data_IF_762842633242
#
_entry.id   IF_762842633242
#
_cell.length_a   1.000
_cell.length_b   1.000
_cell.length_c   1.000
_cell.angle_alpha   90.00
_cell.angle_beta   90.00
_cell.angle_gamma   90.00
#
_symmetry.space_group_name_H-M   'P 1'
#
loop_
_entity.id
_entity.type
_entity.pdbx_description
1 polymer ?
#
# COMPACT_ATOMS: atom_id res chain seq x y z
N UNK A 1 1.44 27.96 29.10
CA UNK A 1 2.03 27.35 28.46
C UNK A 1 3.58 27.00 28.42
N UNK A 2 3.83 26.36 28.35
CA UNK A 2 5.19 25.51 28.31
C UNK A 2 6.29 25.75 27.46
N UNK A 3 7.07 26.19 27.73
CA UNK A 3 8.46 26.78 26.89
C UNK A 3 8.86 25.58 25.96
N UNK A 4 8.74 25.33 24.44
CA UNK A 4 9.06 24.44 23.74
C UNK A 4 10.81 24.69 24.25
N UNK A 5 11.30 23.76 24.50
CA UNK A 5 12.99 23.19 24.48
C UNK A 5 13.65 23.57 23.36
N UNK A 6 14.18 24.03 23.41
CA UNK A 6 15.60 24.06 21.56
C UNK A 6 15.86 22.93 21.95
N UNK A 7 15.90 22.38 20.89
CA UNK A 7 16.66 20.72 20.72
C UNK A 7 16.47 19.60 19.85
N UNK A 8 15.50 20.25 19.18
CA UNK A 8 15.71 19.06 17.89
C UNK A 8 14.49 19.80 16.60
N UNK A 9 15.33 19.95 15.32
CA UNK A 9 15.10 20.79 14.44
C UNK A 9 13.80 19.50 13.63
N UNK A 10 12.84 19.94 14.27
CA UNK A 10 11.34 18.86 14.04
C UNK A 10 10.97 19.16 12.44
N UNK A 11 11.91 20.11 11.95
CA UNK A 11 11.51 20.11 10.16
C UNK A 11 12.60 19.29 9.18
N UNK A 12 12.01 18.59 8.37
CA UNK A 12 12.69 17.46 7.34
C UNK A 12 13.55 19.44 6.66
N UNK A 13 14.90 18.44 6.15
CA UNK A 13 15.90 18.91 5.61
C UNK A 13 15.02 19.57 4.07
N UNK A 14 15.74 20.93 3.43
CA UNK A 14 15.17 20.58 1.71
C UNK A 14 15.44 18.91 0.99
N UNK A 15 16.82 18.32 1.92
CA UNK A 15 16.94 17.63 0.84
C UNK A 15 16.15 16.02 1.22
N UNK A 16 15.71 16.14 2.38
CA UNK A 16 14.52 15.29 2.67
C UNK A 16 13.49 15.77 2.18
N UNK A 17 12.80 16.69 2.02
CA UNK A 17 11.58 17.15 0.91
C UNK A 17 11.89 16.85 -0.34
N UNK A 18 12.95 16.86 -1.13
CA UNK A 18 13.35 16.72 -2.89
C UNK A 18 12.78 15.07 -2.05
N UNK A 19 13.67 14.35 -1.30
CA UNK A 19 13.55 12.98 -1.59
C UNK A 19 11.61 12.45 -1.43
N UNK A 20 11.49 12.97 -0.44
CA UNK A 20 9.98 12.61 -0.14
C UNK A 20 9.21 12.62 -1.30
N UNK A 21 9.08 13.86 -1.87
CA UNK A 21 8.11 13.95 -2.71
C UNK A 21 8.59 13.39 -3.79
N UNK A 22 9.74 13.13 -4.57
CA UNK A 22 10.39 12.68 -5.52
C UNK A 22 9.65 10.78 -5.64
N UNK A 23 10.19 10.70 -4.73
CA UNK A 23 9.72 9.16 -4.26
C UNK A 23 8.28 8.81 -4.30
N UNK A 24 7.01 9.73 -3.45
CA UNK A 24 6.23 9.67 -3.93
C UNK A 24 5.43 10.29 -5.09
N UNK A 25 6.00 10.88 -5.88
CA UNK A 25 5.77 10.75 -7.28
C UNK A 25 6.43 9.84 -8.42
N UNK A 26 6.96 9.12 -7.84
CA UNK A 26 7.46 8.17 -8.61
C UNK A 26 6.60 6.73 -8.64
N UNK A 27 6.28 6.52 -7.20
CA UNK A 27 5.06 5.79 -6.84
C UNK A 27 3.90 6.01 -7.03
N UNK A 28 3.67 7.42 -7.39
CA UNK A 28 1.87 7.82 -7.78
C UNK A 28 2.17 7.38 -9.10
N UNK A 29 2.84 7.65 -9.96
CA UNK A 29 2.91 7.21 -11.39
C UNK A 29 2.30 6.05 -11.38
N UNK A 30 3.52 5.45 -11.00
CA UNK A 30 3.21 3.38 -11.06
C UNK A 30 1.47 3.12 -11.25
N UNK A 31 1.00 3.57 -9.78
CA UNK A 31 -0.07 3.86 -9.08
C UNK A 31 -1.20 3.59 -9.72
N UNK A 32 -0.84 4.71 -10.28
CA UNK A 32 -1.89 5.67 -11.82
C UNK A 32 -1.81 4.30 -13.31
N UNK A 33 -0.29 3.78 -13.39
CA UNK A 33 -1.12 3.15 -14.15
C UNK A 33 -1.46 1.85 -13.92
N UNK A 34 -1.11 1.37 -12.91
CA UNK A 34 -1.92 0.19 -11.97
C UNK A 34 -3.93 0.42 -12.28
N UNK A 35 -3.98 1.54 -11.93
CA UNK A 35 -5.78 1.94 -11.65
C UNK A 35 -5.95 2.58 -12.46
N UNK A 36 -5.67 2.98 -13.33
CA UNK A 36 -6.34 3.85 -14.70
C UNK A 36 -6.97 2.78 -15.71
N UNK A 37 -6.54 1.20 -15.53
CA UNK A 37 -6.83 0.16 -16.41
C UNK A 37 -8.23 -0.13 -15.75
N UNK A 38 -8.40 -0.17 -14.39
CA UNK A 38 -9.39 -0.95 -13.82
C UNK A 38 -10.84 -1.17 -14.28
N UNK A 39 -11.20 0.15 -14.45
CA UNK A 39 -12.56 0.84 -14.51
C UNK A 39 -12.94 0.62 -16.45
N UNK A 40 -12.10 -0.23 -17.13
CA UNK A 40 -12.34 0.48 -18.51
C UNK A 40 -11.53 -1.00 -19.04
N UNK A 41 -11.15 -2.01 -18.19
CA UNK A 41 -10.07 -2.99 -19.01
C UNK A 41 -11.08 -4.29 -19.44
N UNK A 42 -12.14 -4.30 -18.47
CA UNK A 42 -13.03 -5.88 -18.79
C UNK A 42 -13.52 -5.60 -20.23
N UNK A 43 -14.30 -4.17 -20.17
CA UNK A 43 -14.66 -4.04 -21.76
C UNK A 43 -13.96 -4.16 -22.71
N UNK A 44 -12.87 -3.84 -23.15
CA UNK A 44 -11.65 -3.63 -23.67
C UNK A 44 -11.14 -5.04 -24.38
N UNK A 45 -11.08 -5.69 -23.13
CA UNK A 45 -10.83 -7.18 -22.71
C UNK A 45 -11.25 -8.37 -23.81
N UNK A 46 -12.54 -7.79 -23.48
CA UNK A 46 -13.60 -9.16 -24.58
C UNK A 46 -13.84 -8.79 -25.72
N UNK A 47 -13.03 -7.20 -26.43
CA UNK A 47 -13.08 -7.00 -27.63
C UNK A 47 -11.32 -7.64 -28.37
N UNK A 48 -10.82 -7.94 -27.44
CA UNK A 48 -9.49 -8.96 -27.89
C UNK A 48 -9.76 -10.39 -28.29
N UNK A 49 -8.75 -10.54 -29.39
CA UNK A 49 -8.67 -11.87 -30.07
C UNK A 49 -8.37 -12.55 -29.15
N UNK A 50 -9.08 -13.89 -29.54
CA UNK A 50 -8.87 -14.65 -28.18
C UNK A 50 -9.39 -14.77 -26.82
N UNK A 51 -10.05 -14.00 -26.33
CA UNK A 51 -9.96 -13.63 -25.28
C UNK A 51 -11.46 -14.65 -24.72
N UNK A 52 -11.10 -14.94 -23.11
CA UNK A 52 -12.40 -15.86 -22.64
C UNK A 52 -12.06 -14.89 -21.16
N UNK A 53 -13.60 -14.63 -20.21
CA UNK A 53 -13.98 -14.03 -19.47
C UNK A 53 -12.82 -14.76 -18.36
N UNK A 54 -12.25 -15.58 -17.97
CA UNK A 54 -11.10 -16.40 -17.09
C UNK A 54 -9.61 -15.38 -17.77
N UNK A 55 -9.54 -15.46 -19.05
CA UNK A 55 -8.31 -14.51 -19.90
C UNK A 55 -8.47 -12.61 -19.20
N UNK A 56 -9.65 -12.42 -19.23
CA UNK A 56 -9.91 -11.46 -19.09
C UNK A 56 -9.36 -10.73 -17.79
N UNK A 57 -9.93 -11.73 -16.94
CA UNK A 57 -9.56 -11.69 -15.46
C UNK A 57 -8.32 -11.60 -15.09
N UNK A 58 -7.63 -12.67 -15.64
CA UNK A 58 -6.08 -13.06 -15.53
C UNK A 58 -5.21 -11.78 -16.06
N UNK A 59 -5.62 -11.08 -17.39
CA UNK A 59 -4.86 -10.12 -17.68
C UNK A 59 -4.77 -8.85 -16.31
N UNK A 60 -6.38 -8.67 -15.64
CA UNK A 60 -6.06 -7.76 -14.25
C UNK A 60 -5.02 -8.37 -13.43
N UNK A 61 -5.53 -9.78 -13.31
CA UNK A 61 -4.39 -10.36 -11.78
C UNK A 61 -3.42 -10.39 -12.28
N UNK A 62 -2.67 -10.77 -12.93
CA UNK A 62 -1.27 -11.03 -13.47
C UNK A 62 -0.15 -10.03 -13.00
N UNK A 63 -0.75 -8.86 -13.42
CA UNK A 63 0.37 -7.87 -12.76
C UNK A 63 0.43 -8.07 -11.46
N UNK A 64 -0.45 -8.37 -10.40
CA UNK A 64 -0.42 -8.99 -9.09
C UNK A 64 0.43 -9.89 -8.54
N UNK A 65 0.18 -11.25 -9.77
CA UNK A 65 1.48 -12.52 -8.98
C UNK A 65 2.48 -11.84 -9.22
N UNK A 66 3.00 -11.30 -10.76
CA UNK A 66 4.49 -10.57 -10.78
C UNK A 66 5.26 -9.56 -9.63
N UNK A 67 4.07 -9.31 -9.48
CA UNK A 67 4.45 -8.24 -8.43
C UNK A 67 4.62 -8.72 -7.02
N UNK A 68 4.11 -9.94 -6.56
CA UNK A 68 3.91 -10.40 -5.38
C UNK A 68 5.46 -11.13 -5.83
N UNK A 69 5.52 -12.05 -6.73
CA UNK A 69 6.89 -12.75 -6.84
C UNK A 69 8.43 -11.79 -6.83
N UNK A 70 8.43 -10.66 -7.57
CA UNK A 70 9.16 -10.12 -8.32
C UNK A 70 9.51 -8.91 -6.67
N UNK A 71 8.77 -8.31 -5.98
CA UNK A 71 9.24 -7.32 -5.09
C UNK A 71 10.51 -7.67 -4.10
N UNK A 72 10.33 -9.27 -3.81
CA UNK A 72 11.42 -9.62 -2.56
C UNK A 72 12.45 -9.80 -3.01
N UNK A 73 12.84 -10.02 -4.22
CA UNK A 73 14.00 -10.39 -5.38
C UNK A 73 14.77 -9.22 -5.61
N UNK A 74 13.77 -8.34 -5.95
CA UNK A 74 14.26 -6.82 -6.50
C UNK A 74 14.57 -6.08 -5.30
N UNK A 75 14.11 -6.42 -4.11
CA UNK A 75 15.07 -5.67 -2.82
C UNK A 75 15.81 -6.14 -2.18
N UNK A 76 16.09 -7.31 -2.68
CA UNK A 76 17.14 -8.54 -2.01
C UNK A 76 18.53 -7.49 -2.92
N UNK A 77 17.77 -7.83 -4.34
CA UNK A 77 19.07 -7.17 -5.25
C UNK A 77 19.57 -5.78 -5.18
N UNK A 78 18.29 -4.83 -4.75
CA UNK A 78 19.15 -3.63 -4.54
C UNK A 78 20.07 -3.19 -3.61
N UNK A 79 19.71 -4.38 -2.51
CA UNK A 79 20.91 -4.35 -1.18
C UNK A 79 22.26 -4.68 -2.07
N UNK A 80 22.26 -5.36 -3.36
CA UNK A 80 23.49 -5.69 -3.54
C UNK A 80 24.21 -4.73 -4.10
N UNK A 81 23.17 -4.52 -5.56
CA UNK A 81 23.80 -3.45 -6.45
C UNK A 81 23.26 -1.97 -6.67
N UNK A 82 22.50 -1.49 -5.35
CA UNK A 82 22.22 -0.08 -5.13
C UNK A 82 20.30 -0.16 -5.46
N UNK A 83 20.26 0.77 -4.85
CA UNK A 83 18.68 1.30 -4.53
C UNK A 83 17.86 2.14 -6.43
N UNK A 84 18.96 2.57 -7.00
CA UNK A 84 18.70 3.54 -7.92
C UNK A 84 18.55 2.56 -8.99
N UNK A 85 19.87 1.90 -9.71
CA UNK A 85 19.98 0.98 -10.66
C UNK A 85 19.21 -0.52 -10.53
N UNK A 86 18.34 -0.71 -9.51
CA UNK A 86 17.42 -1.49 -9.02
C UNK A 86 16.06 -0.87 -9.73
N UNK A 87 15.81 0.10 -9.17
CA UNK A 87 14.46 1.08 -9.87
C UNK A 87 14.58 1.34 -11.06
N UNK A 88 15.64 1.68 -11.74
CA UNK A 88 15.36 1.98 -13.08
C UNK A 88 15.44 0.82 -14.04
N UNK A 89 15.92 -0.17 -13.82
CA UNK A 89 15.64 -1.67 -14.33
C UNK A 89 14.18 -1.83 -14.31
N UNK A 90 13.46 -2.08 -12.67
CA UNK A 90 12.42 -2.28 -12.90
C UNK A 90 11.57 -0.98 -13.17
N UNK A 91 11.46 -0.16 -13.54
CA UNK A 91 11.09 1.04 -14.43
C UNK A 91 10.99 0.72 -16.25
N UNK A 92 12.19 0.31 -16.22
CA UNK A 92 12.55 -0.32 -17.97
C UNK A 92 11.69 -1.42 -18.18
N UNK A 93 11.45 -2.20 -17.66
CA UNK A 93 10.43 -3.64 -17.34
C UNK A 93 8.97 -3.11 -17.33
N UNK A 94 8.62 -2.04 -16.43
CA UNK A 94 6.99 -1.43 -16.66
C UNK A 94 6.86 -0.51 -18.00
N UNK A 95 8.23 -0.30 -18.48
CA UNK A 95 7.60 0.93 -19.66
C UNK A 95 7.60 -0.26 -21.14
N UNK A 96 8.58 -1.42 -20.79
CA UNK A 96 8.65 -2.07 -22.47
C UNK A 96 7.10 -3.08 -21.69
N UNK A 97 6.55 -3.83 -20.57
CA UNK A 97 5.54 -4.25 -20.11
C UNK A 97 4.46 -3.25 -20.93
N UNK A 98 4.27 -1.83 -20.74
CA UNK A 98 3.21 -1.26 -20.92
C UNK A 98 2.93 -0.67 -22.90
N UNK A 99 4.25 -1.36 -23.42
CA UNK A 99 4.40 -0.55 -24.79
C UNK A 99 3.99 -2.46 -25.61
N UNK A 100 4.78 -3.68 -24.70
CA UNK A 100 3.97 -4.53 -25.03
C UNK A 100 2.53 -4.88 -24.97
N UNK A 101 1.85 -4.22 -24.06
CA UNK A 101 0.08 -4.33 -24.16
C UNK A 101 -0.19 -3.27 -24.81
N UNK A 102 0.09 -2.27 -24.80
CA UNK A 102 -0.30 -1.06 -25.62
C UNK A 102 -0.26 -1.68 -27.43
N UNK A 103 0.54 -2.38 -28.16
CA UNK A 103 0.57 -2.87 -29.42
C UNK A 103 0.22 -4.53 -29.81
N UNK A 104 -0.52 -4.86 -28.47
CA UNK A 104 -0.73 -6.07 -28.44
C UNK A 104 -2.80 -6.42 -29.12
N UNK A 105 -2.74 -6.93 -30.14
CA UNK A 105 -4.61 -7.47 -30.63
C UNK A 105 -4.74 -8.41 -30.03
N UNK A 106 -3.89 -9.11 -29.40
CA UNK A 106 -4.32 -10.36 -28.34
C UNK A 106 -4.33 -10.46 -26.56
N UNK A 107 -5.68 -11.35 -26.38
CA UNK A 107 -5.75 -11.14 -24.47
C UNK A 107 -3.75 -11.96 -24.33
N UNK A 108 -3.68 -12.90 -25.06
CA UNK A 108 -2.35 -13.37 -24.39
C UNK A 108 -1.21 -12.10 -24.16
N UNK A 109 -1.19 -11.76 -25.74
CA UNK A 109 0.11 -10.21 -25.48
C UNK A 109 -0.22 -9.04 -24.47
N UNK A 110 -1.79 -8.57 -24.13
CA UNK A 110 -1.69 -8.23 -22.78
C UNK A 110 -1.49 -8.66 -21.72
N UNK A 111 -1.84 -9.90 -21.80
CA UNK A 111 -1.13 -10.59 -20.22
C UNK A 111 0.26 -10.61 -20.16
N UNK A 112 1.18 -10.84 -21.05
CA UNK A 112 2.69 -10.80 -21.17
C UNK A 112 2.70 -9.24 -20.85
N UNK A 113 2.53 -8.66 -21.39
CA UNK A 113 2.13 -6.95 -20.68
C UNK A 113 2.33 -6.60 -19.53
N UNK A 114 1.19 -6.94 -19.08
CA UNK A 114 0.70 -7.10 -17.54
C UNK A 114 1.52 -7.24 -16.28
N UNK A 115 2.43 -8.74 -17.43
CA UNK A 115 3.20 -9.95 -16.27
C UNK A 115 4.56 -9.03 -15.95
N UNK A 116 5.15 -8.25 -17.64
CA UNK A 116 5.95 -7.25 -17.63
C UNK A 116 6.11 -6.49 -16.27
N UNK A 117 4.58 -5.47 -16.98
CA UNK A 117 4.48 -4.47 -15.93
C UNK A 117 4.87 -4.76 -14.28
N UNK A 118 3.75 -6.02 -13.88
CA UNK A 118 4.01 -6.17 -12.57
C UNK A 118 5.85 -6.61 -11.95
N UNK A 119 6.26 -7.32 -13.39
CA UNK A 119 7.59 -7.49 -12.93
C UNK A 119 9.03 -6.44 -12.45
N UNK A 120 8.24 -5.28 -12.85
CA UNK A 120 9.14 -4.19 -12.74
C UNK A 120 8.71 -3.53 -11.00
N UNK A 121 8.27 -4.68 -10.36
CA UNK A 121 8.17 -4.58 -8.78
C UNK A 121 9.07 -3.30 -8.36
N UNK A 122 9.51 -2.41 -7.74
CA UNK A 122 9.96 -1.71 -6.84
C UNK A 122 9.61 -0.94 -5.89
N UNK A 123 8.26 -1.55 -5.17
CA UNK A 123 7.65 -0.68 -4.01
C UNK A 123 8.44 -0.82 -2.53
N UNK A 124 9.07 -2.56 -2.43
CA UNK A 124 10.30 -2.22 -1.71
C UNK A 124 11.42 -1.51 -1.94
N UNK A 125 11.66 -1.63 -2.62
CA UNK A 125 13.37 -0.44 -3.26
C UNK A 125 13.38 0.48 -3.37
N UNK A 126 11.78 1.04 -3.63
CA UNK A 126 11.40 2.99 -3.11
C UNK A 126 11.29 2.73 -1.87
N UNK A 127 10.68 2.04 -0.68
CA UNK A 127 10.59 1.98 0.46
C UNK A 127 11.71 2.19 1.13
N UNK A 128 12.81 1.22 1.18
CA UNK A 128 14.37 1.15 1.29
C UNK A 128 15.38 2.45 1.03
N UNK A 129 15.41 2.91 -0.10
CA UNK A 129 15.63 4.05 -0.43
C UNK A 129 14.81 5.45 0.48
N UNK A 130 13.90 5.52 0.25
CA UNK A 130 13.16 6.62 1.06
C UNK A 130 14.38 6.21 2.89
N UNK A 131 14.39 5.27 3.41
CA UNK A 131 14.39 5.31 4.43
C UNK A 131 16.02 5.30 4.82
N UNK A 132 16.61 5.17 3.55
CA UNK A 132 18.64 5.25 3.37
C UNK A 132 18.77 7.09 2.96
N UNK A 133 17.63 7.71 2.67
CA UNK A 133 18.16 9.26 1.94
C UNK A 133 17.20 10.25 3.50
N UNK A 134 16.81 9.22 4.50
CA UNK A 134 16.02 10.37 5.30
C UNK A 134 16.33 9.81 6.72
N UNK A 135 16.34 10.93 7.86
CA UNK A 135 16.64 11.00 9.29
C UNK A 135 15.43 9.74 10.12
N UNK A 136 15.85 8.95 10.54
CA UNK A 136 15.20 8.22 11.34
C UNK A 136 13.50 9.08 11.79
N UNK A 137 13.89 10.11 12.66
CA UNK A 137 12.59 10.47 13.06
C UNK A 137 11.64 11.11 12.16
N UNK A 138 12.30 11.53 10.53
CA UNK A 138 11.24 11.90 9.75
C UNK A 138 10.92 10.49 8.76
N UNK A 139 11.52 9.03 8.91
CA UNK A 139 10.62 8.25 8.20
C UNK A 139 9.42 8.18 8.38
N UNK A 140 8.65 7.79 9.02
CA UNK A 140 7.28 7.64 9.17
C UNK A 140 6.64 8.94 8.41
N UNK A 141 7.09 10.63 8.41
CA UNK A 141 6.51 11.46 7.70
C UNK A 141 6.47 11.33 6.24
N UNK A 142 7.62 10.49 5.83
CA UNK A 142 7.64 10.47 4.19
C UNK A 142 7.26 9.05 3.59
N UNK A 143 7.33 8.01 4.25
CA UNK A 143 5.97 6.45 4.22
C UNK A 143 4.52 7.31 4.28
N UNK A 144 3.71 7.48 5.32
CA UNK A 144 2.95 8.29 5.22
C UNK A 144 2.80 9.38 3.96
N UNK A 145 3.14 10.11 3.30
CA UNK A 145 3.13 10.70 2.21
C UNK A 145 3.39 9.92 0.96
N UNK A 146 4.16 8.62 0.95
CA UNK A 146 4.20 7.55 -0.11
C UNK A 146 2.41 6.82 0.08
N UNK A 147 2.32 6.48 1.20
CA UNK A 147 0.92 6.02 1.26
C UNK A 147 -0.48 6.60 0.95
N UNK A 148 -0.49 8.31 1.42
CA UNK A 148 -1.39 9.08 0.67
C UNK A 148 -1.09 9.23 -0.71
N UNK A 149 -0.17 9.42 -1.43
CA UNK A 149 0.04 9.23 -2.88
C UNK A 149 -1.18 8.12 -3.66
N UNK A 150 -0.86 6.84 -2.86
CA UNK A 150 -1.57 5.94 -3.18
C UNK A 150 -2.71 5.81 -3.33
N UNK A 151 -3.78 6.13 -2.26
CA UNK A 151 -5.18 6.89 -2.22
C UNK A 151 -5.71 7.66 -3.31
N UNK A 152 -4.70 8.96 -3.00
CA UNK A 152 -4.83 9.95 -4.62
C UNK A 152 -4.76 8.63 -6.26
N UNK A 153 -3.91 8.28 -6.17
CA UNK A 153 -3.16 7.82 -7.41
C UNK A 153 -4.58 6.74 -7.69
N UNK A 154 -5.23 5.85 -6.97
CA UNK A 154 -6.38 5.42 -6.98
C UNK A 154 -7.45 6.12 -7.49
N UNK A 155 -7.71 7.14 -6.69
CA UNK A 155 -8.75 8.29 -7.11
C UNK A 155 -8.44 9.04 -8.39
N UNK A 156 -7.73 9.46 -8.53
CA UNK A 156 -7.33 9.81 -9.55
C UNK A 156 -7.38 8.96 -11.41
N UNK A 157 -6.84 7.25 -10.82
CA UNK A 157 -6.69 6.47 -12.19
C UNK A 157 -8.40 5.73 -12.05
N UNK A 158 -9.65 5.87 -11.14
CA UNK A 158 -10.98 5.51 -11.27
C UNK A 158 -10.82 6.80 -12.12
N UNK A 159 -10.88 8.17 -12.13
CA UNK A 159 -11.35 8.94 -13.36
C UNK A 159 -11.15 9.19 -14.18
N UNK A 160 -9.71 9.10 -14.55
CA UNK A 160 -8.45 9.81 -15.59
C UNK A 160 -9.22 8.02 -16.32
N UNK A 161 -8.87 7.15 -16.40
CA UNK A 161 -9.05 5.53 -16.83
C UNK A 161 -10.04 5.70 -17.87
N UNK A 162 -11.79 6.07 -17.56
CA UNK A 162 -12.58 6.11 -18.40
C UNK A 162 -12.72 7.67 -19.50
N UNK A 163 -11.80 8.16 -18.79
CA UNK A 163 -11.58 10.01 -19.86
C UNK A 163 -10.79 9.78 -20.67
N UNK A 164 -9.29 8.82 -20.42
CA UNK A 164 -8.84 8.83 -21.24
C UNK A 164 -8.80 7.71 -22.57
N UNK A 165 -9.89 6.63 -21.79
CA UNK A 165 -10.35 5.68 -22.34
C UNK A 165 -11.23 6.32 -23.57
N UNK A 166 -12.07 7.33 -23.04
CA UNK A 166 -12.73 8.34 -24.45
C UNK A 166 -11.85 8.92 -25.26
N UNK A 167 -11.14 9.20 -24.98
CA UNK A 167 -10.30 10.15 -25.76
C UNK A 167 -9.51 8.91 -26.79
N UNK A 168 -8.60 8.14 -26.49
CA UNK A 168 -7.26 7.41 -26.77
C UNK A 168 -7.63 6.25 -26.82
N UNK A 169 -8.86 5.66 -26.14
CA UNK A 169 -8.90 4.13 -25.92
C UNK A 169 -7.95 3.33 -24.73
N UNK A 170 -8.29 2.43 -25.04
CA UNK A 170 -7.24 1.43 -23.54
C UNK A 170 -6.07 1.37 -24.02
N UNK A 171 -5.47 1.41 -25.67
CA UNK A 171 -4.68 1.20 -26.17
C UNK A 171 -4.03 2.44 -25.47
N UNK A 172 -4.32 3.47 -25.27
CA UNK A 172 -3.80 4.97 -25.41
C UNK A 172 -3.36 5.22 -24.03
N UNK A 173 -4.20 4.71 -22.97
CA UNK A 173 -3.82 4.30 -21.61
C UNK A 173 -2.57 3.47 -21.21
N UNK A 174 -2.16 2.29 -21.55
CA UNK A 174 -0.95 1.85 -21.99
C UNK A 174 0.14 2.91 -22.40
N UNK A 175 -0.09 3.58 -23.63
CA UNK A 175 1.09 4.16 -24.21
C UNK A 175 1.08 5.49 -22.76
N UNK A 176 0.55 6.43 -22.39
CA UNK A 176 0.20 6.84 -21.42
C UNK A 176 0.83 6.38 -20.06
N UNK A 177 0.71 5.35 -19.69
CA UNK A 177 1.62 4.40 -18.91
C UNK A 177 3.00 4.24 -19.33
N UNK A 178 3.22 4.14 -20.12
CA UNK A 178 4.81 4.17 -20.83
C UNK A 178 5.26 5.53 -20.55
N UNK A 179 4.77 6.27 -21.21
CA UNK A 179 5.44 7.60 -20.73
C UNK A 179 5.30 7.83 -19.71
N UNK A 180 4.48 8.37 -18.55
CA UNK A 180 4.69 8.05 -17.64
C UNK A 180 5.90 7.90 -16.54
N UNK A 181 6.08 6.24 -17.29
CA UNK A 181 7.05 5.73 -16.77
C UNK A 181 8.74 6.20 -17.24
N UNK A 182 8.51 7.00 -18.32
CA UNK A 182 9.66 7.53 -18.74
C UNK A 182 9.90 8.98 -17.86
N UNK A 183 8.75 9.89 -17.48
CA UNK A 183 8.52 10.40 -17.05
C UNK A 183 9.65 10.00 -15.37
N UNK A 184 9.06 8.92 -14.86
CA UNK A 184 9.26 8.39 -13.26
C UNK A 184 11.11 8.12 -13.39
N UNK A 185 11.48 7.49 -14.56
CA UNK A 185 12.82 7.80 -14.81
C UNK A 185 13.95 8.39 -14.64
N UNK A 186 13.06 10.00 -15.99
CA UNK A 186 13.83 11.54 -15.92
C UNK A 186 13.95 11.67 -14.32
N UNK A 187 12.48 11.59 -13.24
CA UNK A 187 12.56 11.65 -11.85
C UNK A 187 13.48 10.98 -11.31
N UNK A 188 13.99 10.07 -11.13
CA UNK A 188 15.05 8.60 -10.23
C UNK A 188 16.52 9.60 -11.25
N UNK A 189 16.86 9.52 -12.31
CA UNK A 189 17.99 10.19 -12.85
C UNK A 189 18.34 11.53 -12.38
N UNK A 190 17.18 12.52 -12.38
CA UNK A 190 17.64 13.84 -12.63
C UNK A 190 17.37 14.53 -10.89
N UNK A 191 16.16 14.15 -10.31
CA UNK A 191 15.74 14.56 -9.14
C UNK A 191 15.95 13.68 -7.73
N UNK A 192 15.96 12.44 -8.03
CA UNK A 192 16.44 11.57 -6.41
C UNK A 192 17.52 11.90 -6.28
N UNK A 193 18.05 12.36 -4.46
CA UNK A 193 19.49 12.33 -4.62
C UNK A 193 20.16 11.16 -4.70
N UNK A 194 21.85 11.13 -5.02
CA UNK A 194 22.45 9.57 -4.48
C UNK A 194 22.76 9.41 -2.92
N UNK A 195 22.73 8.18 -2.57
CA UNK A 195 22.70 7.93 -1.26
C UNK A 195 24.82 8.14 -1.46
N UNK A 196 25.07 8.73 -0.18
CA UNK A 196 26.66 9.34 -0.23
C UNK A 196 27.27 8.41 0.11
N UNK A 197 26.52 6.80 1.06
CA UNK A 197 27.70 5.89 1.71
C UNK A 197 26.55 4.55 1.13
N UNK A 198 27.35 3.45 0.84
CA UNK A 198 26.94 2.09 1.23
C UNK A 198 27.41 1.69 2.63
N UNK A 199 26.21 2.44 3.51
CA UNK A 199 26.23 2.58 4.92
C UNK A 199 25.65 0.77 4.66
N UNK A 200 25.99 -0.10 4.76
CA UNK A 200 25.34 -1.27 5.18
C UNK A 200 24.90 -1.44 6.73
N UNK A 201 23.69 -0.53 6.28
CA UNK A 201 23.00 -0.61 7.09
C UNK A 201 22.38 -2.14 6.80
N UNK A 202 22.28 -2.50 7.92
CA UNK A 202 22.35 -3.89 7.91
C UNK A 202 21.09 -3.53 8.62
N UNK A 203 19.99 -3.35 7.33
CA UNK A 203 18.46 -3.03 7.29
C UNK A 203 18.45 -4.62 8.05
N UNK A 204 17.89 -5.37 9.54
CA UNK A 204 18.63 -6.79 9.52
C UNK A 204 17.62 -7.38 8.23
N UNK A 205 18.35 -8.39 7.36
CA UNK A 205 18.15 -8.82 6.11
C UNK A 205 16.95 -9.71 6.72
N UNK A 206 16.32 -9.70 5.43
CA UNK A 206 15.01 -10.74 5.92
C UNK A 206 15.80 -11.82 6.10
N UNK A 207 16.13 -11.81 7.28
CA UNK A 207 16.55 -13.15 7.99
C UNK A 207 15.36 -14.32 7.83
N UNK A 208 15.58 -15.17 7.23
CA UNK A 208 14.61 -16.48 7.37
C UNK A 208 13.97 -16.70 8.51
N UNK A 209 14.58 -16.65 9.75
CA UNK A 209 14.09 -16.75 11.14
C UNK A 209 13.32 -15.41 11.26
N UNK A 210 13.27 -14.53 10.78
CA UNK A 210 12.46 -13.17 10.88
C UNK A 210 11.32 -13.24 10.11
N UNK A 211 10.84 -13.69 8.94
CA UNK A 211 10.21 -14.20 8.12
C UNK A 211 9.29 -14.98 8.57
N UNK A 212 10.09 -16.15 9.09
CA UNK A 212 9.04 -17.60 10.14
C UNK A 212 8.71 -16.82 10.91
N UNK A 213 8.89 -16.12 11.92
CA UNK A 213 8.07 -15.57 13.05
C UNK A 213 7.23 -14.40 12.84
N UNK A 214 7.19 -13.78 11.66
CA UNK A 214 6.29 -12.05 10.94
C UNK A 214 4.70 -13.41 10.54
N UNK A 215 5.20 -14.81 9.87
CA UNK A 215 4.27 -15.68 9.52
C UNK A 215 3.72 -16.72 10.68
N UNK A 216 4.96 -16.73 11.72
CA UNK A 216 4.05 -17.48 12.95
C UNK A 216 3.20 -16.39 13.93
N UNK A 217 2.94 -15.06 13.75
CA UNK A 217 2.32 -14.32 14.30
C UNK A 217 0.55 -14.13 13.86
N UNK A 218 -0.03 -14.83 14.60
CA UNK A 218 -2.05 -15.30 14.67
C UNK A 218 -2.54 -13.71 14.26
N UNK A 219 -1.89 -12.19 15.00
CA UNK A 219 -2.64 -10.76 14.56
C UNK A 219 -1.95 -10.56 13.12
N UNK A 220 -0.93 -10.19 12.91
CA UNK A 220 -0.08 -10.11 11.47
C UNK A 220 -1.14 -10.95 10.50
N UNK A 221 -1.04 -12.64 10.34
CA UNK A 221 -1.36 -13.50 9.37
C UNK A 221 -3.47 -12.88 9.22
N UNK A 222 -4.14 -12.61 10.41
CA UNK A 222 -5.39 -11.46 10.43
C UNK A 222 -5.22 -10.73 9.64
N UNK A 223 -4.33 -9.83 9.16
CA UNK A 223 -4.08 -8.90 8.59
C UNK A 223 -4.13 -8.62 7.00
N UNK A 224 -2.92 -10.02 7.38
CA UNK A 224 -2.63 -10.25 5.67
C UNK A 224 -3.79 -10.73 4.89
N UNK A 225 -4.29 -11.89 5.73
CA UNK A 225 -5.38 -12.20 5.51
C UNK A 225 -6.54 -11.53 4.93
N UNK A 226 -6.98 -10.30 5.72
CA UNK A 226 -7.65 -9.21 5.46
C UNK A 226 -7.20 -8.24 4.18
N UNK A 227 -6.12 -7.68 3.87
CA UNK A 227 -5.59 -7.22 3.02
C UNK A 227 -5.50 -8.02 1.49
N UNK A 228 -5.04 -9.14 1.61
CA UNK A 228 -5.24 -10.25 0.27
C UNK A 228 -7.15 -10.00 0.18
N UNK A 229 -8.01 -10.66 0.94
CA UNK A 229 -9.44 -10.51 0.64
C UNK A 229 -9.84 -9.07 -0.15
N UNK A 230 -9.49 -8.14 0.58
CA UNK A 230 -9.66 -6.60 0.65
C UNK A 230 -9.59 -5.98 -0.95
N UNK A 231 -8.17 -6.57 -1.71
CA UNK A 231 -7.90 -7.03 -2.45
C UNK A 231 -8.83 -7.65 -3.80
N UNK A 232 -8.55 -8.78 -3.40
CA UNK A 232 -9.76 -9.95 -4.00
C UNK A 232 -11.25 -8.98 -4.65
N UNK A 233 -11.69 -8.62 -3.60
CA UNK A 233 -12.73 -8.34 -3.61
C UNK A 233 -13.07 -7.12 -4.87
N UNK A 234 -11.10 -5.89 -4.20
CA UNK A 234 -11.46 -4.93 -5.72
C UNK A 234 -11.17 -5.37 -6.91
N UNK A 235 -10.60 -6.17 -7.23
CA UNK A 235 -9.91 -6.76 -8.58
C UNK A 235 -11.42 -7.45 -8.92
N UNK A 236 -11.49 -8.36 -8.15
CA UNK A 236 -13.02 -9.34 -8.86
C UNK A 236 -14.32 -8.26 -9.44
N UNK A 237 -14.68 -6.98 -8.45
CA UNK A 237 -15.68 -6.35 -9.03
C UNK A 237 -15.71 -5.89 -9.89
N UNK A 238 -13.58 -5.25 -10.53
CA UNK A 238 -13.46 -4.61 -11.81
C UNK A 238 -13.80 -6.03 -12.54
N UNK A 239 -13.93 -6.76 -12.63
CA UNK A 239 -14.42 -8.17 -13.57
C UNK A 239 -15.52 -7.69 -14.00
N UNK A 240 -16.49 -8.18 -12.94
CA UNK A 240 -18.07 -7.88 -12.82
C UNK A 240 -18.78 -6.37 -13.15
N UNK A 241 -18.08 -5.25 -12.54
CA UNK A 241 -18.75 -4.26 -12.18
C UNK A 241 -19.37 -3.57 -13.62
N UNK A 242 -18.18 -3.20 -14.69
CA UNK A 242 -17.87 -2.59 -15.98
C UNK A 242 -19.55 -3.20 -16.77
N UNK A 243 -19.28 -4.32 -16.36
CA UNK A 243 -20.65 -5.33 -17.21
C UNK A 243 -21.66 -4.79 -17.07
N UNK A 244 -22.24 -4.95 -15.74
CA UNK A 244 -23.38 -4.71 -14.79
C UNK A 244 -23.62 -3.12 -15.55
N UNK A 245 -22.94 -2.32 -15.21
CA UNK A 245 -22.67 -0.80 -15.28
C UNK A 245 -23.31 -0.82 -16.94
N UNK A 246 -22.77 -1.27 -17.68
CA UNK A 246 -22.86 -1.40 -19.75
C UNK A 246 -24.35 -2.21 -19.70
N UNK A 247 -24.34 -2.97 -19.23
CA UNK A 247 -25.50 -3.42 -19.34
C UNK A 247 -27.27 -3.16 -18.51
N UNK A 248 -27.09 -2.65 -17.33
CA UNK A 248 -28.03 -2.39 -16.94
C UNK A 248 -28.39 -0.98 -16.92
N UNK A 249 -27.25 -0.11 -16.54
CA UNK A 249 -27.77 1.63 -16.79
C UNK A 249 -27.78 1.89 -17.89
N UNK A 250 -27.16 1.59 -19.06
CA UNK A 250 -26.99 1.72 -20.14
C UNK A 250 -25.73 3.03 -20.63
N UNK A 251 -25.39 3.10 -19.05
CA UNK A 251 -23.85 4.40 -19.15
C UNK A 251 -22.74 3.60 -20.26
N UNK A 252 -22.40 4.47 -21.11
CA UNK A 252 -21.35 3.85 -22.07
C UNK A 252 -19.89 3.75 -21.30
N UNK A 253 -19.29 2.71 -21.24
CA UNK A 253 -17.83 2.95 -20.61
C UNK A 253 -17.08 3.84 -20.99
N UNK A 254 -16.90 4.62 -22.09
CA UNK A 254 -16.40 6.27 -21.78
C UNK A 254 -16.99 7.51 -20.94
N UNK A 255 -18.14 6.96 -20.90
CA UNK A 255 -19.28 8.17 -19.78
C UNK A 255 -19.28 7.85 -18.29
N UNK A 256 -18.78 6.70 -17.63
CA UNK A 256 -18.27 5.95 -16.51
C UNK A 256 -17.56 6.78 -15.54
N UNK A 257 -17.26 7.85 -16.18
CA UNK A 257 -16.05 8.88 -14.89
C UNK A 257 -17.34 9.99 -14.59
N UNK A 258 -18.36 9.84 -15.22
CA UNK A 258 -19.33 10.73 -14.94
C UNK A 258 -20.26 10.51 -13.10
N UNK A 259 -20.09 8.89 -13.17
CA UNK A 259 -20.25 8.59 -12.20
C UNK A 259 -19.31 8.19 -11.02
N UNK A 260 -17.71 8.11 -10.93
CA UNK A 260 -17.13 7.52 -10.37
C UNK A 260 -16.53 8.89 -9.98
N UNK A 261 -16.36 10.15 -10.30
CA UNK A 261 -16.05 11.22 -9.68
C UNK A 261 -16.77 11.70 -8.52
N UNK A 262 -18.07 11.84 -9.06
CA UNK A 262 -18.38 12.02 -7.99
C UNK A 262 -18.65 10.88 -6.95
N UNK A 263 -18.88 9.68 -6.90
CA UNK A 263 -18.89 9.06 -5.94
C UNK A 263 -17.03 8.58 -5.51
N UNK A 264 -15.83 9.15 -6.12
CA UNK A 264 -14.63 9.04 -5.53
C UNK A 264 -14.16 10.05 -4.31
N UNK A 265 -14.61 11.14 -4.81
CA UNK A 265 -14.71 12.09 -4.12
C UNK A 265 -15.59 12.35 -2.74
N UNK A 266 -17.01 11.70 -2.62
CA UNK A 266 -17.56 11.66 -1.56
C UNK A 266 -17.21 10.80 -0.59
N UNK A 267 -16.31 9.69 -1.87
CA UNK A 267 -16.09 8.60 -0.58
C UNK A 267 -14.71 8.89 0.29
N UNK A 268 -13.99 9.80 -0.37
CA UNK A 268 -12.91 9.83 0.12
C UNK A 268 -13.06 11.02 0.95
N UNK A 269 -14.08 12.12 1.29
CA UNK A 269 -14.44 13.19 2.21
C UNK A 269 -15.33 12.15 3.21
N UNK A 270 -16.18 11.08 2.57
CA UNK A 270 -17.01 10.20 3.91
C UNK A 270 -15.92 9.50 4.75
N UNK A 271 -14.88 8.99 4.05
CA UNK A 271 -13.53 8.29 4.87
C UNK A 271 -12.82 8.96 6.29
N UNK A 272 -12.83 10.49 5.80
CA UNK A 272 -12.15 11.08 6.91
C UNK A 272 -12.51 11.25 8.38
N UNK A 273 -13.75 10.89 8.69
CA UNK A 273 -14.75 10.70 9.91
C UNK A 273 -14.21 9.52 10.66
N UNK A 274 -14.46 8.30 9.64
CA UNK A 274 -14.14 7.15 10.38
C UNK A 274 -12.32 7.12 10.69
N UNK A 275 -11.54 7.44 9.76
CA UNK A 275 -10.36 7.69 10.24
C UNK A 275 -9.53 8.70 11.50
N UNK A 276 -10.48 9.28 12.12
CA UNK A 276 -10.73 10.67 13.17
C UNK A 276 -11.25 9.49 14.51
N UNK A 277 -12.37 8.89 14.03
CA UNK A 277 -12.87 7.77 14.92
C UNK A 277 -11.87 6.76 15.13
N UNK A 278 -11.40 5.84 14.09
CA UNK A 278 -10.24 5.02 14.68
C UNK A 278 -9.00 5.20 15.00
N UNK A 279 -8.38 6.58 15.26
CA UNK A 279 -7.52 6.97 15.52
C UNK A 279 -7.15 7.75 16.98
N UNK A 280 -8.02 8.71 16.64
CA UNK A 280 -8.20 9.79 17.83
C UNK A 280 -9.20 9.38 18.75
N UNK A 281 -9.84 8.58 18.52
CA UNK A 281 -10.92 8.19 19.51
C UNK A 281 -11.02 6.17 20.10
N UNK A 282 -9.74 6.43 19.24
CA UNK A 282 -9.20 4.95 20.01
C UNK A 282 -10.15 3.45 19.45
N UNK A 283 -10.89 3.60 18.55
CA UNK A 283 -12.14 2.86 18.00
C UNK A 283 -11.84 2.18 16.62
N UNK A 284 -10.42 1.61 16.60
CA UNK A 284 -10.36 0.95 15.37
C UNK A 284 -10.66 -0.12 15.15
N UNK A 285 -10.66 -1.14 15.86
CA UNK A 285 -11.85 -2.17 15.61
C UNK A 285 -13.08 -2.29 15.22
N UNK A 286 -13.72 -1.54 16.22
CA UNK A 286 -15.17 -0.81 15.68
C UNK A 286 -15.00 -0.61 14.29
N UNK A 287 -14.31 0.47 13.88
CA UNK A 287 -14.29 1.32 12.64
C UNK A 287 -13.99 0.02 11.45
N UNK A 288 -12.51 -0.82 11.95
CA UNK A 288 -12.51 -2.03 10.90
C UNK A 288 -13.79 -2.92 10.77
N UNK A 289 -14.47 -3.21 11.45
CA UNK A 289 -15.51 -4.20 11.70
C UNK A 289 -16.84 -4.29 10.69
N UNK A 290 -16.92 -2.41 11.55
CA UNK A 290 -18.05 -1.62 10.37
C UNK A 290 -17.80 -1.47 8.57
N UNK A 291 -16.46 -1.53 8.55
CA UNK A 291 -16.02 -1.20 7.02
C UNK A 291 -15.88 -2.36 6.77
N UNK A 292 -15.52 -3.37 6.90
CA UNK A 292 -15.79 -5.42 6.75
C UNK A 292 -17.24 -5.52 6.23
N UNK A 293 -18.00 -5.05 7.16
CA UNK A 293 -19.55 -5.56 7.56
C UNK A 293 -20.28 -4.58 5.82
N UNK A 294 -19.73 -3.69 5.51
CA UNK A 294 -20.09 -2.40 4.72
C UNK A 294 -19.76 -3.00 3.68
N UNK A 295 -18.62 -3.58 3.18
CA UNK A 295 -18.19 -4.31 2.37
C UNK A 295 -18.80 -4.84 1.54
N UNK A 296 -18.90 -6.32 2.62
CA UNK A 296 -20.14 -7.50 2.41
C UNK A 296 -21.48 -7.24 1.66
N UNK A 297 -21.74 -6.10 2.53
CA UNK A 297 -23.33 -5.95 2.33
C UNK A 297 -22.79 -5.36 0.71
N UNK A 298 -22.39 -4.35 0.67
CA UNK A 298 -22.41 -3.42 -0.60
C UNK A 298 -22.02 -4.31 -1.89
N UNK A 299 -21.16 -5.49 -1.51
CA UNK A 299 -21.17 -6.53 -2.93
C UNK A 299 -22.15 -7.40 -2.58
N UNK A 300 -23.28 -7.87 -1.63
CA UNK A 300 -24.34 -8.90 -1.43
C UNK A 300 -25.53 -7.98 -2.17
N UNK A 301 -25.56 -6.71 -2.18
CA UNK A 301 -26.76 -5.59 -2.67
C UNK A 301 -26.55 -5.50 -4.25
N UNK A 302 -25.33 -5.53 -4.95
CA UNK A 302 -25.40 -5.73 -6.35
C UNK A 302 -25.87 -6.64 -6.85
N UNK A 303 -25.72 -7.86 -6.29
CA UNK A 303 -26.80 -8.76 -7.21
C UNK A 303 -28.32 -8.24 -7.15
N UNK A 304 -28.95 -7.50 -6.65
CA UNK A 304 -30.34 -6.71 -6.51
C UNK A 304 -30.36 -5.55 -7.24
N UNK A 305 -29.47 -4.31 -7.22
CA UNK A 305 -29.42 -3.02 -7.53
C UNK A 305 -29.24 -2.76 -8.96
N UNK A 306 -29.35 -3.93 -9.93
CA UNK A 306 -28.60 -4.05 -11.05
C UNK A 306 -29.98 -3.40 -11.74
N UNK A 307 -30.83 -2.32 -11.44
CA UNK A 307 -31.96 -1.15 -12.41
C UNK A 307 -32.06 0.21 -11.93
N UNK A 308 -30.90 0.25 -11.33
CA UNK A 308 -31.23 2.27 -10.74
C UNK A 308 -29.81 2.75 -11.13
N UNK A 309 -29.77 3.41 -11.61
CA UNK A 309 -28.34 4.11 -11.53
C UNK A 309 -28.01 4.98 -10.28
N UNK A 310 -29.13 5.52 -9.86
CA UNK A 310 -29.09 5.97 -8.34
C UNK A 310 -29.00 4.85 -7.42
N UNK A 311 -29.26 3.99 -7.30
CA UNK A 311 -28.97 2.71 -6.23
C UNK A 311 -28.12 2.20 -6.36
N UNK A 312 -27.44 1.92 -7.81
CA UNK A 312 -26.05 1.54 -7.69
C UNK A 312 -24.69 2.48 -7.50
N UNK A 313 -25.15 3.99 -7.63
CA UNK A 313 -24.68 4.88 -7.35
C UNK A 313 -24.05 5.05 -5.87
N UNK A 314 -25.24 5.10 -4.88
CA UNK A 314 -25.25 4.75 -3.48
C UNK A 314 -24.68 3.67 -2.78
N UNK A 315 -24.64 2.26 -3.96
CA UNK A 315 -23.95 1.46 -3.22
C UNK A 315 -22.54 1.53 -3.73
N UNK A 316 -22.11 1.82 -4.71
CA UNK A 316 -20.68 2.14 -5.18
C UNK A 316 -19.82 3.46 -4.24
N UNK A 317 -20.86 4.27 -3.37
CA UNK A 317 -20.56 5.03 -2.68
C UNK A 317 -20.20 4.68 -1.49
N UNK A 318 -20.97 3.65 -1.01
CA UNK A 318 -20.81 2.85 0.16
C UNK A 318 -19.34 1.89 0.27
N UNK A 319 -19.77 0.90 -0.90
CA UNK A 319 -18.71 0.56 -1.25
C UNK A 319 -17.30 0.78 -0.88
N UNK A 320 -16.39 1.95 -1.89
CA UNK A 320 -15.59 2.89 -2.00
C UNK A 320 -15.18 3.48 -0.66
N UNK A 321 -16.55 3.77 -0.02
CA UNK A 321 -16.13 4.35 1.35
C UNK A 321 -15.31 3.63 2.12
N UNK A 322 -16.01 2.03 2.11
CA UNK A 322 -15.55 1.37 3.16
C UNK A 322 -13.96 0.90 3.06
N UNK A 323 -13.77 0.42 1.52
CA UNK A 323 -12.91 0.40 0.60
C UNK A 323 -11.45 1.37 1.21
N UNK A 324 -12.02 2.86 1.39
CA UNK A 324 -10.65 3.54 1.22
C UNK A 324 -10.44 3.64 2.66
N UNK A 325 -11.59 3.44 3.79
CA UNK A 325 -11.33 3.26 5.30
C UNK A 325 -10.45 1.92 5.34
N UNK A 326 -10.23 1.03 4.73
CA UNK A 326 -9.80 -0.10 5.12
C UNK A 326 -8.69 -0.33 4.53
N UNK A 327 -8.23 0.73 3.57
CA UNK A 327 -7.13 1.11 3.04
C UNK A 327 -6.13 1.89 3.89
N UNK A 328 -6.69 3.10 4.20
CA UNK A 328 -6.25 3.60 5.95
C UNK A 328 -5.75 3.11 6.65
N UNK A 329 -6.36 2.07 7.28
CA UNK A 329 -6.54 1.47 8.69
C UNK A 329 -6.08 0.61 8.26
N UNK A 330 -5.41 -0.65 7.54
CA UNK A 330 -4.62 -1.73 7.36
C UNK A 330 -3.28 -1.54 7.63
N UNK A 331 -2.78 -0.85 6.72
CA UNK A 331 -1.33 -0.74 6.97
C UNK A 331 -0.88 0.28 8.36
N UNK A 332 -1.48 1.16 8.89
CA UNK A 332 -1.74 1.61 10.24
C UNK A 332 -1.72 0.40 11.15
N UNK A 333 -2.70 -0.98 10.85
CA UNK A 333 -2.60 -1.58 12.27
C UNK A 333 -1.24 -2.41 11.61
N UNK A 334 -0.96 -3.25 11.05
CA UNK A 334 0.57 -3.66 10.70
C UNK A 334 1.51 -2.96 11.19
N UNK A 335 1.84 -1.74 11.38
CA UNK A 335 2.80 -1.04 11.78
C UNK A 335 2.52 -0.80 13.19
N UNK A 336 1.19 -1.48 14.14
CA UNK A 336 1.11 -0.63 15.42
C UNK A 336 1.63 -2.75 15.92
N UNK A 337 1.10 -3.24 15.52
CA UNK A 337 1.16 -5.00 15.61
C UNK A 337 2.32 -5.66 15.79
N UNK A 338 3.21 -5.24 14.31
CA UNK A 338 4.66 -5.70 14.12
C UNK A 338 5.79 -5.26 15.35
N UNK A 339 6.09 -6.35 15.45
CA UNK A 339 7.69 -6.31 16.53
C UNK A 339 8.19 -4.83 15.98
N UNK A 340 8.57 -3.84 16.67
CA UNK A 340 10.00 -2.50 16.58
C UNK A 340 10.83 -3.69 15.27
N UNK A 341 11.68 -4.37 15.52
CA UNK A 341 12.61 -4.87 14.76
C UNK A 341 12.09 -5.75 13.14
N UNK A 342 10.99 -5.94 13.45
CA UNK A 342 10.39 -6.75 12.24
C UNK A 342 9.02 -5.55 11.05
N UNK A 343 9.16 -4.66 11.36
CA UNK A 343 8.28 -3.72 10.52
C UNK A 343 8.74 -4.08 9.36
N UNK A 344 9.71 -3.88 8.59
CA UNK A 344 9.88 -3.88 7.02
C UNK A 344 9.69 -5.60 7.03
N UNK A 345 9.83 -6.50 7.16
CA UNK A 345 9.08 -7.54 6.93
C UNK A 345 7.69 -8.09 7.13
N UNK A 346 7.37 -7.57 8.29
CA UNK A 346 5.49 -7.40 8.24
C UNK A 346 5.08 -6.43 7.12
N UNK A 347 5.30 -5.70 7.03
CA UNK A 347 5.52 -4.87 5.80
C UNK A 347 5.25 -5.43 4.43
N UNK A 348 6.58 -6.59 4.41
CA UNK A 348 6.56 -6.88 3.07
C UNK A 348 5.60 -7.95 2.76
N UNK A 349 5.59 -8.69 3.89
CA UNK A 349 4.60 -9.86 4.09
C UNK A 349 3.33 -9.04 3.50
N UNK A 350 2.96 -7.98 4.47
CA UNK A 350 1.28 -7.76 3.90
C UNK A 350 1.21 -7.12 2.65
N UNK A 351 2.51 -6.96 1.66
CA UNK A 351 2.20 -6.29 0.34
C UNK A 351 2.35 -7.31 -0.78
N UNK A 352 2.92 -8.47 -0.20
CA UNK A 352 2.49 -9.53 -0.99
C UNK A 352 1.51 -10.71 -0.73
N UNK A 353 1.06 -10.02 0.25
CA UNK A 353 -0.79 -10.75 0.82
C UNK A 353 -1.71 -9.83 -0.15
N UNK A 354 -1.50 -8.61 -0.47
CA UNK A 354 -2.39 -7.31 -1.48
C UNK A 354 -2.10 -7.96 -2.58
N UNK A 355 -1.06 -7.61 -3.62
CA UNK A 355 -0.43 -8.26 -4.71
C UNK A 355 -0.90 -9.49 -4.79
N UNK A 356 -1.21 -10.58 -4.16
CA UNK A 356 -1.89 -12.47 -4.13
C UNK A 356 -3.50 -11.95 -4.00
N UNK A 357 -4.36 -11.13 -3.50
CA UNK A 357 -5.35 -10.53 -3.41
C UNK A 357 -5.38 -10.45 -4.51
N UNK A 358 -5.04 -9.39 -5.54
CA UNK A 358 -4.94 -8.77 -6.44
C UNK A 358 -5.51 -9.96 -8.19
N UNK A 359 -4.05 -10.67 -7.69
CA UNK A 359 -4.09 -11.69 -8.78
C UNK A 359 -4.99 -13.19 -8.69
N UNK A 360 -5.44 -13.40 -7.38
CA UNK A 360 -6.47 -14.34 -7.28
C UNK A 360 -8.40 -13.99 -7.91
N UNK A 361 -8.35 -12.38 -7.44
CA UNK A 361 -9.43 -11.52 -7.54
C UNK A 361 -9.52 -11.44 -9.16
N UNK A 362 -8.66 -11.14 -9.81
CA UNK A 362 -8.94 -10.63 -11.19
C UNK A 362 -9.09 -12.52 -11.97
N UNK A 363 -8.13 -13.72 -11.35
CA UNK A 363 -8.18 -14.98 -12.00
C UNK A 363 -9.08 -15.64 -11.93
N UNK A 364 -10.02 -15.66 -10.20
CA UNK A 364 -11.08 -16.36 -9.69
C UNK A 364 -12.52 -15.63 -10.05
N UNK A 365 -12.43 -14.43 -10.19
CA UNK A 365 -13.74 -13.22 -10.62
C UNK A 365 -13.76 -13.66 -12.02
N UNK A 366 -12.80 -13.36 -12.62
CA UNK A 366 -12.85 -13.47 -14.35
C UNK A 366 -13.43 -15.14 -14.50
N UNK A 367 -12.76 -15.97 -13.96
CA UNK A 367 -13.94 -17.99 -14.02
C UNK A 367 -14.93 -17.56 -13.24
N UNK A 368 -15.43 -17.05 -12.42
CA UNK A 368 -16.81 -17.33 -11.62
C UNK A 368 -17.89 -17.02 -13.01
N UNK A 369 -17.48 -15.31 -13.26
CA UNK A 369 -18.06 -14.51 -14.55
C UNK A 369 -18.42 -15.84 -15.18
N UNK A 370 -17.54 -16.59 -15.52
CA UNK A 370 -17.58 -17.04 -17.09
C UNK A 370 -18.02 -18.37 -16.80
N UNK A 371 -18.61 -18.93 -15.44
CA UNK A 371 -18.72 -20.09 -15.52
C UNK A 371 -20.10 -19.80 -15.06
N UNK A 372 -20.72 -18.83 -14.28
CA UNK A 372 -21.78 -19.16 -13.59
C UNK A 372 -22.21 -17.44 -13.22
N UNK A 373 -22.18 -16.14 -13.96
CA UNK A 373 -22.11 -14.63 -14.33
C UNK A 373 -21.76 -14.35 -13.07
N UNK A 374 -21.82 -12.87 -13.37
CA UNK A 374 -21.78 -11.82 -12.74
C UNK A 374 -22.07 -12.05 -10.84
N UNK A 375 -23.26 -12.45 -11.12
CA UNK A 375 -23.78 -12.58 -9.70
C UNK A 375 -23.31 -13.91 -8.86
N UNK A 376 -22.38 -14.56 -9.20
CA UNK A 376 -21.11 -15.55 -8.74
C UNK A 376 -20.37 -14.72 -8.24
N UNK A 377 -19.75 -13.96 -8.90
CA UNK A 377 -18.73 -13.09 -8.42
C UNK A 377 -18.93 -12.02 -7.25
N UNK A 378 -20.28 -11.49 -7.31
CA UNK A 378 -20.68 -10.68 -6.19
C UNK A 378 -20.95 -11.66 -4.80
N UNK A 379 -21.61 -12.78 -5.09
CA UNK A 379 -21.38 -14.04 -3.78
C UNK A 379 -20.34 -14.30 -3.44
N UNK A 380 -19.68 -14.46 -3.90
CA UNK A 380 -18.12 -14.89 -3.94
C UNK A 380 -17.31 -14.05 -2.80
N UNK A 381 -17.02 -12.64 -3.20
CA UNK A 381 -16.98 -11.49 -2.95
C UNK A 381 -17.53 -11.23 -1.23
N UNK A 382 -18.88 -10.91 -1.17
CA UNK A 382 -19.49 -11.20 -0.04
C UNK A 382 -19.32 -12.08 0.77
N UNK A 383 -19.50 -13.25 0.47
CA UNK A 383 -18.82 -14.89 1.54
C UNK A 383 -17.49 -14.15 2.16
N UNK A 384 -16.25 -13.81 1.15
CA UNK A 384 -15.02 -13.44 1.69
C UNK A 384 -15.08 -12.60 2.50
N UNK A 385 -16.13 -11.68 2.47
CA UNK A 385 -16.10 -10.54 3.50
C UNK A 385 -16.89 -10.94 4.53
N UNK A 386 -17.64 -11.51 4.96
CA UNK A 386 -18.23 -12.61 6.11
C UNK A 386 -17.45 -13.43 6.65
N UNK A 387 -16.26 -14.10 6.09
CA UNK A 387 -15.04 -14.71 6.20
C UNK A 387 -14.26 -14.07 6.80
N UNK A 388 -13.98 -12.70 6.20
CA UNK A 388 -12.83 -11.72 6.80
C UNK A 388 -13.66 -11.38 8.35
N UNK A 389 -14.51 -11.21 7.89
CA UNK A 389 -15.43 -10.41 9.08
C UNK A 389 -15.10 -11.47 10.35
N UNK A 390 -15.39 -12.58 10.14
CA UNK A 390 -15.51 -13.47 11.65
C UNK A 390 -14.24 -13.53 12.07
N UNK A 391 -12.70 -13.67 11.02
CA UNK A 391 -11.93 -13.62 11.52
C UNK A 391 -11.26 -12.56 12.22
N UNK A 392 -11.85 -11.57 11.61
CA UNK A 392 -11.41 -10.02 12.27
C UNK A 392 -12.45 -9.67 13.91
N UNK A 393 -13.50 -10.37 13.87
CA UNK A 393 -14.02 -10.51 15.23
C UNK A 393 -12.88 -10.89 16.06
N UNK A 394 -12.10 -11.79 16.51
CA UNK A 394 -11.35 -12.19 16.91
C UNK A 394 -9.77 -11.30 17.35
N UNK A 395 -10.02 -10.11 16.46
CA UNK A 395 -8.69 -9.30 16.58
C UNK A 395 -8.82 -8.70 18.21
N UNK A 396 -7.36 -8.83 18.88
CA UNK A 396 -7.43 -8.06 20.05
C UNK A 396 -7.64 -6.41 19.82
N UNK A 397 -8.28 -5.75 20.31
CA UNK A 397 -8.26 -4.06 20.71
C UNK A 397 -6.40 -3.72 20.17
N UNK A 398 -6.17 -2.93 18.92
CA UNK A 398 -5.13 -2.90 19.17
C UNK A 398 -4.11 -1.58 20.40
N UNK A 399 -2.98 -2.07 20.29
CA UNK A 399 -2.43 -1.16 21.26
C UNK A 399 -1.79 0.54 20.67
N UNK A 400 -2.20 1.48 20.95
CA UNK A 400 -2.38 2.93 20.17
C UNK A 400 -0.62 3.15 21.06
N UNK A 401 -0.09 2.46 20.78
CA UNK A 401 1.69 2.45 20.79
C UNK A 401 2.31 3.88 19.64
N UNK A 402 2.96 4.48 20.11
CA UNK A 402 4.21 5.57 19.48
C UNK A 402 5.40 4.65 19.08
N UNK A 403 5.98 4.87 18.20
CA UNK A 403 7.22 4.56 18.11
C UNK A 403 8.04 6.01 18.45
N UNK A 404 9.17 5.66 19.79
CA UNK A 404 9.73 7.03 19.74
C UNK A 404 11.32 6.27 19.33
N UNK A 405 12.44 7.18 19.43
CA UNK A 405 13.64 6.96 19.09
C UNK A 405 14.39 7.69 20.17
N UNK A 406 15.00 7.07 21.18
CA UNK A 406 15.80 7.46 21.93
C UNK A 406 17.92 7.39 21.64
N UNK A 407 18.47 8.34 20.94
CA UNK A 407 19.62 8.30 21.04
C UNK A 407 20.03 8.16 22.35
N UNK A 408 21.02 6.90 22.89
CA UNK A 408 21.60 6.06 23.83
C UNK A 408 23.16 6.03 23.96
N UNK A 409 24.12 6.07 24.42
CA UNK A 409 25.36 5.68 24.88
C UNK A 409 25.76 4.18 25.02
N UNK A 410 25.87 2.51 24.29
CA UNK A 410 25.76 1.87 25.02
C UNK A 410 26.56 1.23 24.38
N UNK A 411 28.21 0.94 24.80
CA UNK A 411 29.84 0.54 24.39
C UNK A 411 29.92 -0.77 24.40
N UNK A 412 28.52 -1.48 25.15
CA UNK A 412 28.90 -2.94 24.84
C UNK A 412 27.59 -3.85 24.93
N UNK A 413 27.45 -5.26 24.72
CA UNK A 413 26.26 -6.07 24.77
C UNK A 413 25.74 -5.97 26.01
N UNK A 414 26.76 -5.82 26.80
CA UNK A 414 25.81 -6.24 28.32
C UNK A 414 25.62 -4.16 28.97
N UNK A 415 25.69 -3.43 28.48
CA UNK A 415 25.13 -2.32 28.44
C UNK A 415 24.12 -2.01 27.95
N UNK A 416 24.20 -2.64 26.66
CA UNK A 416 22.64 -2.42 25.80
C UNK A 416 21.58 -3.43 26.21
N UNK A 417 22.02 -4.55 26.94
CA UNK A 417 20.94 -5.20 27.69
C UNK A 417 21.00 -4.74 28.73
N UNK A 418 21.28 -4.17 30.02
CA UNK A 418 21.15 -2.87 31.18
C UNK A 418 20.08 -2.14 30.83
N UNK A 419 20.33 -1.27 29.81
CA UNK A 419 19.78 0.04 29.51
C UNK A 419 18.04 -0.74 28.64
N UNK A 420 18.42 -1.96 28.06
CA UNK A 420 16.69 -2.57 27.64
C UNK A 420 15.89 -2.49 28.45
N UNK A 421 16.63 -3.72 29.92
CA UNK A 421 15.93 -3.33 30.41
C UNK A 421 15.34 -2.64 31.54
N UNK A 422 16.40 -1.41 32.04
CA UNK A 422 15.93 -0.44 33.01
C UNK A 422 14.69 0.82 31.87
N UNK A 423 14.66 0.88 30.68
CA UNK A 423 14.18 1.18 29.45
C UNK A 423 12.47 0.38 29.66
N UNK A 424 12.24 -0.99 29.52
CA UNK A 424 11.35 -1.64 29.60
C UNK A 424 10.73 -1.58 30.87
N UNK A 425 11.13 -0.77 32.47
CA UNK A 425 10.59 -0.65 33.37
C UNK A 425 9.93 0.45 33.69
N UNK A 426 10.18 1.30 32.36
CA UNK A 426 9.66 2.39 32.73
C UNK A 426 8.07 2.66 32.40
N UNK A 427 7.02 3.22 33.23
CA UNK A 427 5.42 2.88 32.73
C UNK A 427 5.15 3.89 31.85
N UNK A 428 4.26 2.92 30.66
CA UNK A 428 4.13 3.30 29.45
C UNK A 428 4.59 3.05 28.35
N UNK A 429 6.59 2.24 28.77
CA UNK A 429 6.69 1.40 27.73
C UNK A 429 7.07 0.25 27.61
N UNK A 430 6.10 -0.49 26.53
CA UNK A 430 5.73 -1.75 25.74
C UNK A 430 6.88 -2.07 25.21
N UNK A 431 7.64 -1.78 24.71
CA UNK A 431 8.61 -2.47 23.90
C UNK A 431 9.98 -1.71 23.48
N UNK A 432 11.04 -2.80 23.91
CA UNK A 432 12.41 -1.44 23.90
C UNK A 432 13.14 -2.72 22.88
N UNK A 433 13.79 -1.84 21.78
CA UNK A 433 15.09 -2.83 21.33
C UNK A 433 16.55 -1.76 21.29
N UNK A 434 17.32 -2.17 21.69
CA UNK A 434 18.69 -1.18 21.72
C UNK A 434 18.93 -2.33 20.57
N UNK A 435 20.07 -0.73 19.66
CA UNK A 435 20.68 -1.14 18.39
C UNK A 435 22.02 -0.40 18.69
N UNK A 436 23.01 -1.50 19.79
CA UNK A 436 24.13 -0.46 20.26
C UNK A 436 25.04 -0.03 18.81
N UNK A 437 25.07 -0.99 17.45
CA UNK A 437 26.22 0.07 16.77
C UNK A 437 25.52 0.84 16.26
N UNK A 438 23.93 1.41 16.30
CA UNK A 438 23.50 2.71 15.80
C UNK A 438 23.25 3.41 16.90
N UNK A 439 24.04 3.18 17.88
CA UNK A 439 23.64 3.84 19.30
C UNK A 439 22.15 4.53 19.63
N UNK A 440 21.25 3.90 19.00
CA UNK A 440 19.73 3.78 19.47
C UNK A 440 19.09 2.87 20.11
N UNK A 441 18.03 3.47 20.75
CA UNK A 441 16.97 2.56 21.13
C UNK A 441 15.87 2.89 20.90
N UNK A 442 15.11 1.96 20.12
CA UNK A 442 13.88 1.87 19.78
C UNK A 442 12.81 1.25 20.43
N UNK A 443 12.20 2.35 20.58
CA UNK A 443 10.82 2.33 21.67
C UNK A 443 9.07 2.42 21.37
N UNK A 444 8.22 1.29 20.98
CA UNK A 444 7.09 1.58 21.58
C UNK A 444 6.39 1.97 22.88
N UNK A 445 5.84 3.30 22.83
CA UNK A 445 5.41 4.46 23.89
C UNK A 445 4.07 4.29 24.13
N UNK A 446 3.49 3.97 24.67
CA UNK A 446 2.08 4.80 25.26
C UNK A 446 2.04 6.45 25.30
N UNK A 447 2.09 7.25 24.31
CA UNK A 447 2.10 8.62 25.08
C UNK A 447 1.15 8.90 25.74
N UNK A 448 0.36 9.24 26.24
CA UNK A 448 -0.73 9.17 27.43
C UNK A 448 -0.24 8.78 28.51
N UNK A 449 0.60 7.82 28.43
CA UNK A 449 0.84 7.44 30.65
C UNK A 449 2.72 7.25 30.59
N UNK A 450 3.12 7.59 29.29
CA UNK A 450 4.74 7.79 29.25
C UNK A 450 5.23 9.30 30.19
N UNK A 451 6.42 9.06 30.63
CA UNK A 451 6.70 10.35 31.56
C UNK A 451 8.22 10.50 30.42
N UNK A 452 8.26 11.68 29.32
CA UNK A 452 9.14 11.89 28.23
C UNK A 452 10.07 12.55 29.32
N UNK A 453 10.33 13.20 30.34
CA UNK A 453 10.96 12.96 31.21
C UNK A 453 12.23 12.06 31.40
N UNK A 454 11.36 11.05 32.08
CA UNK A 454 12.24 10.02 32.47
C UNK A 454 12.93 8.79 31.48
N UNK A 455 12.28 9.48 30.39
CA UNK A 455 12.68 8.30 29.28
C UNK A 455 14.03 9.30 28.77
N UNK A 456 14.04 10.70 28.61
CA UNK A 456 15.05 11.85 28.27
C UNK A 456 16.19 11.58 29.13
N UNK A 457 16.03 11.16 30.78
CA UNK A 457 17.41 10.85 31.40
C UNK A 457 18.18 10.10 31.16
N UNK A 458 17.40 9.04 29.73
CA UNK A 458 18.45 8.07 29.55
C UNK A 458 19.17 8.23 28.09
N UNK A 459 18.65 9.66 27.34
CA UNK A 459 19.07 9.99 26.12
C UNK A 459 20.87 10.50 26.05
N UNK A 460 21.77 10.07 25.43
CA UNK A 460 23.10 10.66 25.57
C UNK A 460 23.06 12.25 25.47
N UNK A 461 23.78 12.78 26.04
CA UNK A 461 23.90 14.19 26.30
C UNK A 461 24.19 14.66 25.12
N UNK A 462 23.85 15.54 24.40
CA UNK A 462 24.05 16.05 23.09
C UNK A 462 25.01 17.14 22.99
N UNK A 463 26.33 16.42 23.33
CA UNK A 463 27.44 17.43 22.80
C UNK A 463 27.94 17.10 21.65
N UNK A 464 27.70 17.93 20.69
CA UNK A 464 27.38 18.84 19.44
C UNK A 464 26.78 18.82 18.71
N UNK A 465 26.18 19.46 17.74
CA UNK A 465 25.22 19.82 16.69
C UNK A 465 26.13 19.16 15.47
N UNK A 466 25.00 18.05 15.25
CA UNK A 466 24.98 17.00 13.62
C UNK A 466 25.36 17.66 12.57
N UNK A 467 26.19 19.04 12.55
CA UNK A 467 26.23 19.40 11.38
C UNK A 467 28.07 19.42 11.14
N UNK A 468 28.69 18.75 11.37
CA UNK A 468 30.19 19.12 10.91
C UNK A 468 30.48 17.67 10.12
N UNK A 469 29.66 16.94 9.84
CA UNK A 469 30.06 15.66 8.62
C UNK A 469 29.17 16.04 7.63
N UNK A 470 29.83 16.70 6.71
CA UNK A 470 29.30 17.01 5.60
C UNK A 470 29.86 16.09 4.69
#
# INVERSE_FOLDING_TARGET
>A
MPRRSPGFDDKMSPQERRTAYSLAAIYMVRMLGLFMILPVFTMYGAELKGHTPFLVGLALGIYGLSQASFQILLGKLSDTIGRKPVILGALTLFILGSIVAALSHTIVGVIIGRALQGAGAMSSTILALAADLTREQHRTKIMATIGVTIGIAFTLGMVLGPVLNSLIGVTGIFWTTAVLGVVAMGIVVGVVPAPRSHLRHRDIGVETASFSKVLGNPELLRIDLGIFIMQFVLTSNFVALPVVLAHTTHVATDKSWELYLPIMVFAFLAMIPFIIIAEQKRKMRQVLLGAITILGLANLTNIYVDRSLVAMGINLLFFFTAFSVLEATLPSLVAKIAPVSQKGTAMGAYSTSQFLGVFAGGTIGGLLKGAWGVNADFLACASLALLWLFVARKMPEPQYLSSYVLPIDAPDPAAARALQASLAAIRGVAEVAVVADEGAAYLKIDRAVVDEAELRAFARPSTEPFAAQA
#
